data_IF_343606036781
#
_entry.id   IF_343606036781
#
_cell.length_a   1.000
_cell.length_b   1.000
_cell.length_c   1.000
_cell.angle_alpha   90.00
_cell.angle_beta   90.00
_cell.angle_gamma   90.00
#
_symmetry.space_group_name_H-M   'P 1'
#
loop_
_entity.id
_entity.type
_entity.pdbx_description
1 polymer ?
#
# COMPACT_ATOMS: atom_id res chain seq x y z
N UNK A 1 -4.39 33.33 -4.98
CA UNK A 1 -5.45 32.51 -4.27
C UNK A 1 -4.24 31.83 -3.05
N UNK A 2 -3.89 30.28 -2.87
CA UNK A 2 -3.28 30.17 -2.29
C UNK A 2 -1.75 30.57 -1.68
N UNK A 3 -1.17 31.02 -3.17
CA UNK A 3 0.12 32.14 -2.41
C UNK A 3 -0.54 33.15 -0.98
N UNK A 4 -1.74 33.43 -1.33
CA UNK A 4 -1.61 34.96 -0.60
C UNK A 4 -2.60 34.27 0.54
N UNK A 5 -3.13 32.86 0.85
CA UNK A 5 -3.91 32.34 2.08
C UNK A 5 -2.56 32.03 2.82
N UNK A 6 -1.09 31.11 2.73
CA UNK A 6 -0.05 31.37 2.79
C UNK A 6 0.62 32.45 3.60
N UNK A 7 0.69 33.22 2.78
CA UNK A 7 1.01 35.01 3.14
C UNK A 7 0.40 35.68 4.68
N UNK A 8 -0.97 35.89 4.21
CA UNK A 8 -2.02 36.43 5.25
C UNK A 8 -1.78 35.51 6.78
N UNK A 9 -1.88 33.81 6.60
CA UNK A 9 -2.44 33.32 7.47
C UNK A 9 -1.56 31.98 7.55
N UNK A 10 -0.46 31.39 6.81
CA UNK A 10 0.38 29.98 6.79
C UNK A 10 0.84 29.51 7.88
N UNK A 11 1.66 30.13 8.77
CA UNK A 11 1.74 29.80 10.01
C UNK A 11 0.90 28.84 11.18
N UNK A 12 -0.27 29.92 10.98
CA UNK A 12 -1.48 29.51 11.80
C UNK A 12 -2.06 28.04 11.30
N UNK A 13 -2.20 28.38 10.05
CA UNK A 13 -2.78 27.61 8.95
C UNK A 13 -2.13 25.49 9.26
N UNK A 14 -0.90 25.94 9.01
CA UNK A 14 0.24 24.60 9.54
C UNK A 14 0.02 24.26 10.69
N UNK A 15 0.37 25.61 12.13
CA UNK A 15 -0.23 25.05 12.96
C UNK A 15 -1.17 24.13 13.29
N UNK A 16 -2.44 24.34 13.34
CA UNK A 16 -3.77 23.78 13.11
C UNK A 16 -3.47 22.40 12.37
N UNK A 17 -3.15 22.78 11.81
CA UNK A 17 -2.62 21.01 10.54
C UNK A 17 -2.46 20.14 11.42
N UNK A 18 -0.97 20.59 11.88
CA UNK A 18 0.07 19.70 12.46
C UNK A 18 -0.34 19.23 14.15
N UNK A 19 -1.45 20.31 14.82
CA UNK A 19 -1.95 19.68 15.99
C UNK A 19 -3.26 18.82 15.54
N UNK A 20 -4.00 18.93 14.73
CA UNK A 20 -5.30 17.91 14.60
C UNK A 20 -4.53 16.77 14.06
N UNK A 21 -3.33 16.62 13.09
CA UNK A 21 -2.90 15.38 12.98
C UNK A 21 -2.20 14.82 14.35
N UNK A 22 -1.38 15.37 14.76
CA UNK A 22 -0.68 14.91 16.55
C UNK A 22 -2.22 14.46 17.48
N UNK A 23 -2.81 15.01 17.60
CA UNK A 23 -4.23 14.66 18.54
C UNK A 23 -4.86 13.84 17.51
N UNK A 24 -5.02 13.02 16.33
CA UNK A 24 -5.38 12.03 15.98
C UNK A 24 -4.43 10.90 16.28
N UNK A 25 -2.81 11.10 15.69
CA UNK A 25 -2.06 10.54 16.35
C UNK A 25 -2.09 9.70 18.00
N UNK A 26 -2.26 10.55 18.57
CA UNK A 26 -2.05 10.12 20.35
C UNK A 26 -3.33 9.19 20.33
N UNK A 27 -4.27 9.68 19.88
CA UNK A 27 -5.76 9.22 20.10
C UNK A 27 -5.80 7.72 19.99
N UNK A 28 -5.57 7.81 18.17
CA UNK A 28 -5.53 6.07 17.94
C UNK A 28 -4.26 5.32 18.58
N UNK A 29 -3.09 5.92 19.00
CA UNK A 29 -2.04 5.34 19.99
C UNK A 29 -2.88 5.01 21.15
N UNK A 30 -3.30 5.79 21.94
CA UNK A 30 -4.33 5.50 23.21
C UNK A 30 -5.17 4.27 22.85
N UNK A 31 -5.77 4.16 22.19
CA UNK A 31 -7.14 3.36 21.95
C UNK A 31 -6.33 2.13 21.46
N UNK A 32 -5.36 2.19 20.28
CA UNK A 32 -4.98 0.75 20.64
C UNK A 32 -4.33 -0.02 21.90
N UNK A 33 -3.53 0.71 22.63
CA UNK A 33 -2.69 0.57 24.20
C UNK A 33 -3.91 -0.21 24.81
N UNK A 34 -5.33 0.21 24.78
CA UNK A 34 -6.06 0.10 25.68
C UNK A 34 -6.78 -1.45 25.31
N UNK A 35 -7.25 -1.39 23.82
CA UNK A 35 -7.65 -2.57 23.18
C UNK A 35 -6.78 -4.09 23.56
N UNK A 36 -5.43 -3.50 23.52
CA UNK A 36 -4.50 -4.67 23.08
C UNK A 36 -4.68 -5.20 24.47
N UNK A 37 -4.45 -4.11 25.69
CA UNK A 37 -4.18 -4.49 27.20
C UNK A 37 -5.61 -5.05 27.57
N UNK A 38 -6.57 -5.16 26.40
CA UNK A 38 -8.23 -6.48 27.22
C UNK A 38 -7.63 -7.57 26.38
N UNK A 39 -7.03 -7.71 25.80
CA UNK A 39 -6.61 -9.10 24.90
C UNK A 39 -7.01 -9.06 23.37
N UNK A 40 -7.24 -7.72 22.64
CA UNK A 40 -7.70 -8.10 21.38
C UNK A 40 -7.01 -6.77 20.64
N UNK A 41 -7.32 -6.35 19.36
CA UNK A 41 -6.66 -5.59 18.31
C UNK A 41 -7.21 -4.35 18.22
N UNK A 42 -6.01 -3.03 17.77
CA UNK A 42 -6.72 -2.27 16.81
C UNK A 42 -5.92 -1.66 15.86
N UNK A 43 -6.05 -0.73 14.95
CA UNK A 43 -5.29 -0.57 13.71
C UNK A 43 -4.22 0.56 14.50
N UNK A 44 -3.36 0.73 13.99
CA UNK A 44 -1.78 1.38 14.95
C UNK A 44 -2.15 2.43 13.43
N UNK A 45 -0.61 3.87 13.99
CA UNK A 45 -0.19 4.64 13.08
C UNK A 45 1.31 4.57 13.00
N UNK A 46 1.67 4.40 12.05
CA UNK A 46 3.24 4.45 11.71
C UNK A 46 4.08 5.74 12.41
N UNK A 47 4.80 5.95 13.60
CA UNK A 47 5.09 7.16 14.32
C UNK A 47 6.21 6.46 15.22
N UNK A 48 6.71 7.71 16.05
CA UNK A 48 7.74 7.35 17.08
C UNK A 48 6.95 7.14 18.05
N UNK A 49 7.45 5.99 19.36
CA UNK A 49 7.20 5.78 20.38
C UNK A 49 6.68 7.16 21.56
N UNK A 50 7.53 7.84 21.22
CA UNK A 50 7.27 9.63 22.33
C UNK A 50 5.99 10.41 22.07
N UNK A 51 5.11 9.87 20.66
CA UNK A 51 3.61 10.43 20.21
C UNK A 51 2.89 9.82 22.07
N UNK A 52 2.76 8.73 22.56
CA UNK A 52 2.36 8.66 24.38
C UNK A 52 2.64 9.09 25.36
N UNK A 53 3.68 9.42 25.36
CA UNK A 53 4.50 10.76 26.63
C UNK A 53 4.57 12.01 26.43
N UNK A 54 4.35 12.39 24.95
CA UNK A 54 4.59 14.08 25.21
C UNK A 54 3.64 14.53 24.89
N UNK A 55 3.33 15.85 25.35
CA UNK A 55 2.23 16.70 24.91
C UNK A 55 2.24 16.98 23.33
N UNK A 56 1.26 17.59 22.88
CA UNK A 56 1.46 18.18 21.61
C UNK A 56 1.60 19.27 21.59
N UNK A 57 2.23 19.93 22.20
CA UNK A 57 2.93 20.80 21.88
C UNK A 57 4.26 20.70 21.86
N UNK A 58 5.15 19.57 22.59
CA UNK A 58 6.17 19.55 23.04
C UNK A 58 6.34 18.49 21.32
N UNK A 59 5.43 18.12 20.59
CA UNK A 59 5.72 17.25 19.66
C UNK A 59 5.84 18.46 18.28
N UNK A 60 5.11 19.20 18.46
CA UNK A 60 5.08 20.32 17.77
C UNK A 60 6.17 21.45 17.43
N UNK A 61 6.23 21.68 18.80
CA UNK A 61 7.61 22.25 18.91
C UNK A 61 9.63 21.97 18.57
N UNK A 62 9.47 20.25 18.41
CA UNK A 62 10.55 20.08 18.42
C UNK A 62 10.83 18.80 17.54
N UNK A 63 11.89 19.13 15.99
CA UNK A 63 11.58 18.34 15.09
C UNK A 63 12.19 17.14 15.34
N UNK A 64 13.20 16.85 16.47
CA UNK A 64 13.74 15.80 16.42
C UNK A 64 13.27 14.60 17.11
N UNK A 65 11.83 14.78 17.64
CA UNK A 65 10.31 13.97 17.67
C UNK A 65 10.35 13.36 16.81
N UNK A 66 10.64 14.05 15.21
CA UNK A 66 10.00 13.16 13.66
C UNK A 66 11.02 12.20 13.02
N UNK A 67 12.68 12.71 13.71
CA UNK A 67 13.85 12.34 13.03
C UNK A 67 13.76 11.21 13.23
N UNK A 68 14.53 10.15 11.73
CA UNK A 68 14.21 8.44 12.23
C UNK A 68 15.77 8.46 12.92
N UNK A 69 15.73 8.11 14.03
CA UNK A 69 17.13 8.03 14.49
C UNK A 69 17.90 6.54 13.92
N UNK A 70 18.88 6.25 13.74
CA UNK A 70 19.61 5.57 13.70
C UNK A 70 19.32 3.96 14.91
N UNK A 71 18.95 3.08 14.86
CA UNK A 71 18.45 2.16 15.94
C UNK A 71 16.80 2.17 16.40
N UNK A 72 16.27 3.12 16.41
CA UNK A 72 14.82 3.22 16.32
C UNK A 72 13.64 1.97 15.90
N UNK A 73 13.32 1.46 16.42
CA UNK A 73 12.58 -0.20 16.69
C UNK A 73 11.16 0.26 15.08
N UNK A 74 10.79 1.93 15.92
CA UNK A 74 9.35 1.60 15.16
C UNK A 74 9.48 2.16 13.67
N UNK A 75 10.48 2.74 13.14
CA UNK A 75 10.38 3.01 11.49
C UNK A 75 10.46 2.04 10.94
N UNK A 76 11.54 0.18 11.49
CA UNK A 76 11.85 -0.56 10.46
C UNK A 76 12.77 -0.44 9.55
N UNK A 77 13.41 0.59 9.26
CA UNK A 77 14.76 1.04 8.26
C UNK A 77 15.57 0.61 9.20
N UNK A 78 16.96 -0.36 8.54
CA UNK A 78 17.90 -0.57 9.20
C UNK A 78 18.94 0.84 9.55
N UNK A 79 19.76 0.43 10.89
CA UNK A 79 20.84 1.44 11.04
C UNK A 79 21.66 1.80 10.45
N UNK A 80 22.68 1.27 9.75
CA UNK A 80 23.22 1.23 9.03
C UNK A 80 22.65 2.29 7.35
N UNK A 81 21.06 1.78 7.20
CA UNK A 81 21.03 2.48 5.97
C UNK A 81 20.62 4.16 6.54
N UNK A 82 20.83 4.80 7.76
CA UNK A 82 20.31 6.53 8.23
C UNK A 82 21.28 7.00 8.36
N UNK A 83 21.67 8.02 7.86
CA UNK A 83 22.57 8.90 8.29
C UNK A 83 22.60 9.74 8.90
N UNK A 84 21.98 9.78 10.58
CA UNK A 84 22.20 10.96 11.31
C UNK A 84 20.24 11.66 11.25
N UNK A 85 20.28 12.82 11.12
CA UNK A 85 19.81 14.06 11.05
C UNK A 85 18.58 14.13 9.56
N UNK A 86 18.88 13.46 8.73
CA UNK A 86 18.53 13.25 6.90
C UNK A 86 17.05 13.21 7.16
N UNK A 87 16.70 12.06 8.02
CA UNK A 87 15.32 11.77 7.05
C UNK A 87 14.35 11.98 8.29
N UNK A 88 13.23 12.77 7.84
CA UNK A 88 11.56 12.57 9.43
C UNK A 88 10.92 12.19 8.50
N UNK A 89 9.60 12.11 9.46
CA UNK A 89 8.32 11.52 9.23
C UNK A 89 7.63 12.76 9.53
N UNK A 90 7.17 13.18 8.20
CA UNK A 90 6.42 14.48 8.50
C UNK A 90 4.80 14.36 9.11
N UNK A 91 4.68 14.48 10.27
CA UNK A 91 3.36 14.30 11.08
C UNK A 91 2.20 14.63 10.58
N UNK A 92 1.72 15.11 9.14
CA UNK A 92 0.47 15.57 8.70
C UNK A 92 0.55 14.28 7.44
N UNK A 93 1.31 13.16 7.45
CA UNK A 93 1.04 12.15 6.32
C UNK A 93 0.85 10.93 7.03
N UNK A 94 -0.46 10.47 7.66
CA UNK A 94 -1.05 9.75 8.43
C UNK A 94 -1.02 8.23 7.64
N UNK A 95 -0.12 7.64 8.13
CA UNK A 95 -0.22 6.15 7.58
C UNK A 95 -0.52 4.96 9.15
N UNK A 96 -1.50 4.95 8.66
CA UNK A 96 -2.63 3.50 9.48
C UNK A 96 -1.45 2.53 9.02
N UNK A 97 -1.55 1.51 9.77
CA UNK A 97 -1.23 0.10 10.17
C UNK A 97 -1.96 -0.62 10.71
N UNK A 98 -2.20 -1.76 9.68
CA UNK A 98 -3.27 -2.95 10.18
C UNK A 98 -2.50 -4.42 11.02
N UNK A 99 -2.76 -4.93 11.89
CA UNK A 99 -1.96 -6.04 12.66
C UNK A 99 -2.38 -7.28 10.77
N UNK A 100 -0.89 -8.27 11.64
CA UNK A 100 -0.50 -9.15 10.87
C UNK A 100 0.91 -8.92 10.26
N UNK A 101 1.78 -8.23 10.00
CA UNK A 101 3.16 -8.03 9.72
C UNK A 101 3.78 -6.71 11.14
N UNK A 102 4.75 -7.11 11.45
CA UNK A 102 5.01 -5.21 12.06
C UNK A 102 6.43 -4.91 11.54
N UNK A 103 6.57 -3.66 11.75
CA UNK A 103 7.63 -3.06 11.18
C UNK A 103 9.02 -3.63 11.06
N UNK A 104 9.08 -4.77 12.03
CA UNK A 104 10.47 -5.75 11.62
C UNK A 104 10.48 -6.57 10.32
N UNK A 105 9.02 -7.04 10.00
CA UNK A 105 9.07 -8.05 8.77
C UNK A 105 8.72 -9.42 9.94
N UNK A 106 8.13 -9.23 10.59
CA UNK A 106 7.35 -10.58 12.14
C UNK A 106 5.96 -10.51 11.95
N UNK A 107 5.64 -11.90 10.94
CA UNK A 107 4.56 -12.14 10.99
C UNK A 107 3.47 -12.75 12.55
N UNK A 108 2.59 -12.27 12.69
CA UNK A 108 1.23 -12.55 13.31
C UNK A 108 0.15 -13.84 12.90
N UNK A 109 -0.32 -14.48 13.45
CA UNK A 109 -1.15 -15.19 13.48
C UNK A 109 -2.80 -14.66 12.18
N UNK A 110 -2.89 -13.95 13.31
CA UNK A 110 -4.13 -12.59 13.18
C UNK A 110 -3.66 -11.83 12.57
N UNK A 111 -4.28 -11.26 10.82
CA UNK A 111 -4.19 -10.04 10.32
C UNK A 111 -5.16 -9.69 9.45
N UNK A 112 -5.09 -8.20 8.98
CA UNK A 112 -6.40 -7.95 8.70
C UNK A 112 -5.31 -6.99 7.44
N UNK A 113 -5.70 -7.24 6.28
CA UNK A 113 -4.73 -6.85 4.98
C UNK A 113 -5.67 -5.48 4.87
N UNK A 114 -5.01 -4.41 4.53
CA UNK A 114 -4.96 -3.11 4.20
C UNK A 114 -6.60 -2.86 2.97
N UNK A 115 -6.25 -3.55 1.86
CA UNK A 115 -7.08 -3.81 1.01
C UNK A 115 -8.29 -4.40 1.15
N UNK A 116 -8.79 -4.79 2.46
CA UNK A 116 -9.95 -4.75 2.92
C UNK A 116 -10.78 -3.89 3.98
N UNK A 117 -9.79 -3.67 4.82
CA UNK A 117 -10.23 -1.92 5.06
C UNK A 117 -10.59 -1.20 4.67
N UNK A 118 -9.62 -0.92 3.51
CA UNK A 118 -9.83 0.58 3.07
C UNK A 118 -11.03 0.39 2.16
N UNK A 119 -11.18 -1.08 1.32
CA UNK A 119 -12.82 -1.33 0.74
C UNK A 119 -13.58 -0.47 1.32
N UNK A 120 -13.70 -1.16 2.66
CA UNK A 120 -15.04 -0.79 4.22
C UNK A 120 -15.05 0.68 4.11
N UNK A 121 -13.44 1.58 4.18
CA UNK A 121 -13.89 2.68 4.37
C UNK A 121 -14.39 3.37 2.98
N UNK A 122 -13.65 2.56 1.20
CA UNK A 122 -14.27 3.20 0.62
C UNK A 122 -16.05 3.94 0.56
N UNK A 123 -16.70 2.73 0.69
CA UNK A 123 -17.90 2.72 0.85
C UNK A 123 -18.87 3.40 1.76
N UNK A 124 -17.81 4.11 2.78
CA UNK A 124 -18.17 5.22 3.52
C UNK A 124 -17.74 6.80 3.08
N UNK A 125 -17.43 6.56 2.01
CA UNK A 125 -16.91 7.85 1.44
C UNK A 125 -15.33 8.56 2.26
N UNK A 126 -14.53 7.37 2.88
CA UNK A 126 -13.64 7.85 3.09
C UNK A 126 -12.74 7.29 2.81
N UNK A 127 -12.09 8.02 1.28
CA UNK A 127 -11.03 8.03 0.19
C UNK A 127 -9.76 7.82 1.05
N UNK A 128 -8.84 6.66 0.78
CA UNK A 128 -7.40 7.01 1.04
C UNK A 128 -6.78 7.16 -0.11
N UNK A 129 -5.35 7.97 0.37
CA UNK A 129 -5.07 8.25 -0.56
C UNK A 129 -3.88 7.46 -1.38
N UNK A 130 -3.13 6.27 -0.52
CA UNK A 130 -2.90 5.20 -0.89
C UNK A 130 -2.91 3.86 0.22
N UNK A 131 -2.81 2.49 -0.87
CA UNK A 131 -3.27 1.30 0.12
C UNK A 131 -1.88 0.65 -0.15
N UNK A 132 -1.14 0.13 1.01
CA UNK A 132 -0.17 -0.90 0.25
C UNK A 132 -0.90 -2.56 1.04
N UNK A 133 -0.18 -3.38 1.48
CA UNK A 133 -0.72 -4.32 1.70
C UNK A 133 -1.18 -4.44 3.60
N UNK A 134 -0.44 -3.89 4.13
CA UNK A 134 -0.76 -3.98 5.63
C UNK A 134 -0.68 -2.20 6.17
N UNK A 135 -0.75 -1.27 5.19
CA UNK A 135 -0.90 0.17 5.63
C UNK A 135 -1.83 0.82 4.58
N UNK A 136 -1.97 2.16 5.19
CA UNK A 136 -2.94 3.10 4.43
C UNK A 136 -2.82 4.27 4.26
N UNK A 137 -2.59 5.37 3.75
CA UNK A 137 -2.06 6.78 4.23
C UNK A 137 -3.44 7.68 3.64
N UNK A 138 -3.85 8.60 5.06
CA UNK A 138 -4.42 10.15 4.76
C UNK A 138 -3.27 10.90 5.19
N UNK A 139 -4.32 11.80 4.01
CA UNK A 139 -3.57 13.02 3.98
C UNK A 139 -4.08 13.90 5.45
N UNK A 140 -3.83 14.77 6.18
CA UNK A 140 -3.70 15.73 7.34
C UNK A 140 -3.78 17.11 6.04
N UNK A 141 -4.71 18.09 6.29
CA UNK A 141 -4.61 18.89 5.37
C UNK A 141 -5.47 20.12 5.85
N UNK A 142 -5.60 20.94 5.32
CA UNK A 142 -6.45 22.53 5.53
C UNK A 142 -8.13 22.14 5.03
N UNK A 143 -8.46 20.80 5.08
CA UNK A 143 -9.71 20.61 4.51
C UNK A 143 -10.17 19.63 5.81
N UNK A 144 -8.99 18.83 6.85
CA UNK A 144 -9.75 18.05 7.14
C UNK A 144 -10.20 18.95 8.18
N UNK A 145 -11.34 18.31 8.70
CA UNK A 145 -11.87 18.32 10.22
C UNK A 145 -11.58 17.47 11.72
N UNK A 146 -11.97 17.83 12.77
CA UNK A 146 -11.82 17.15 13.78
C UNK A 146 -13.40 16.75 13.20
N UNK A 147 -14.25 16.75 12.87
CA UNK A 147 -15.81 15.72 12.09
C UNK A 147 -15.30 14.70 11.47
N UNK A 148 -14.64 15.13 10.49
CA UNK A 148 -14.19 13.60 9.89
C UNK A 148 -13.32 13.06 10.18
N UNK A 149 -12.14 13.43 11.09
CA UNK A 149 -11.57 12.14 12.18
C UNK A 149 -12.62 11.85 13.03
N UNK A 150 -13.75 12.41 13.43
CA UNK A 150 -14.68 11.67 14.38
C UNK A 150 -15.24 10.57 13.72
N UNK A 151 -15.09 10.70 12.59
CA UNK A 151 -16.31 10.22 11.20
C UNK A 151 -15.36 8.61 10.89
N UNK A 152 -14.13 8.99 10.47
CA UNK A 152 -12.88 7.51 10.25
C UNK A 152 -13.03 7.05 11.63
N UNK A 153 -12.51 7.61 12.94
CA UNK A 153 -12.81 6.89 13.81
C UNK A 153 -13.86 5.81 14.09
N UNK A 154 -15.35 6.28 14.00
CA UNK A 154 -16.55 5.65 13.42
C UNK A 154 -16.34 4.37 13.32
N UNK A 155 -15.99 4.38 11.94
CA UNK A 155 -16.06 3.20 10.97
C UNK A 155 -14.75 2.59 11.14
N UNK A 156 -13.71 2.88 11.83
CA UNK A 156 -12.52 1.54 12.10
C UNK A 156 -12.69 1.07 13.50
N UNK A 157 -13.80 1.84 14.80
CA UNK A 157 -14.59 0.57 15.29
C UNK A 157 -15.50 0.10 14.75
N UNK A 158 -16.55 0.38 14.10
CA UNK A 158 -17.67 -0.48 13.35
C UNK A 158 -16.57 -1.21 12.09
N UNK A 159 -15.60 -1.48 11.76
CA UNK A 159 -15.15 -2.25 10.53
C UNK A 159 -14.47 -3.83 11.83
N UNK A 160 -13.83 -3.10 12.94
CA UNK A 160 -13.28 -3.74 13.83
C UNK A 160 -15.07 -5.02 14.68
N UNK A 161 -15.85 -4.15 15.06
CA UNK A 161 -16.80 -4.88 15.38
C UNK A 161 -17.55 -5.86 14.47
N UNK A 162 -17.84 -5.50 13.00
CA UNK A 162 -18.30 -6.59 12.36
C UNK A 162 -17.09 -7.51 11.47
N UNK A 163 -15.43 -7.36 12.05
CA UNK A 163 -14.72 -8.16 12.21
C UNK A 163 -15.10 -9.87 13.35
N UNK A 164 -14.98 -8.73 14.57
CA UNK A 164 -14.97 -9.50 15.77
C UNK A 164 -16.23 -10.44 15.63
N UNK A 165 -17.25 -10.01 14.87
CA UNK A 165 -18.83 -10.60 14.84
C UNK A 165 -18.84 -11.34 13.56
N UNK A 166 -17.44 -12.21 12.76
CA UNK A 166 -17.16 -12.56 11.77
C UNK A 166 -18.67 -12.14 10.38
N UNK A 167 -19.00 -10.82 10.44
CA UNK A 167 -20.13 -10.02 9.66
C UNK A 167 -20.32 -11.12 8.48
N UNK A 168 -21.26 -11.61 7.83
CA UNK A 168 -21.27 -11.81 6.64
C UNK A 168 -20.95 -11.28 5.67
N UNK A 169 -20.24 -11.11 4.64
CA UNK A 169 -19.71 -10.62 3.35
C UNK A 169 -20.72 -10.18 2.65
N UNK A 170 -21.61 -10.44 2.48
CA UNK A 170 -23.39 -10.31 1.89
C UNK A 170 -23.21 -8.53 2.55
N UNK A 171 -23.28 -8.71 3.69
CA UNK A 171 -23.47 -7.52 4.17
C UNK A 171 -22.47 -6.38 4.53
N UNK A 172 -21.43 -6.49 4.51
CA UNK A 172 -20.13 -5.97 5.22
C UNK A 172 -20.08 -5.20 3.42
N UNK A 173 -19.85 -6.14 1.95
CA UNK A 173 -19.42 -5.94 0.67
C UNK A 173 -20.41 -6.49 0.00
N UNK A 174 -21.58 -5.99 -0.46
CA UNK A 174 -22.95 -6.33 -0.69
C UNK A 174 -22.29 -6.56 -2.63
N UNK A 175 -22.06 -5.53 -3.32
CA UNK A 175 -21.32 -5.46 -4.76
C UNK A 175 -20.26 -6.41 -4.89
N UNK A 176 -19.03 -6.53 -4.03
CA UNK A 176 -18.32 -7.62 -3.84
C UNK A 176 -18.98 -8.75 -4.63
N UNK A 177 -19.85 -9.33 -3.59
CA UNK A 177 -20.42 -10.80 -3.27
C UNK A 177 -21.24 -10.78 -4.68
N UNK A 178 -22.28 -9.49 -5.41
CA UNK A 178 -22.68 -10.09 -6.46
C UNK A 178 -21.95 -9.96 -7.98
N UNK A 179 -20.24 -9.48 -7.89
CA UNK A 179 -19.71 -9.48 -9.00
C UNK A 179 -19.35 -11.11 -8.81
N UNK A 180 -18.64 -11.36 -7.85
CA UNK A 180 -18.19 -12.65 -7.35
C UNK A 180 -18.48 -13.37 -6.65
N UNK A 181 -19.91 -14.27 -7.05
CA UNK A 181 -20.73 -14.90 -5.44
C UNK A 181 -19.83 -16.04 -5.75
N UNK A 182 -19.65 -17.36 -6.54
CA UNK A 182 -18.46 -18.33 -6.56
C UNK A 182 -17.98 -18.08 -5.38
N UNK A 183 -16.86 -17.33 -5.35
CA UNK A 183 -15.97 -16.70 -4.71
C UNK A 183 -16.19 -16.26 -2.96
N UNK A 184 -17.26 -15.31 -2.75
CA UNK A 184 -17.32 -14.92 -1.47
C UNK A 184 -18.70 -15.46 -1.10
N UNK A 185 -19.42 -15.90 -1.72
CA UNK A 185 -20.59 -16.30 -1.11
C UNK A 185 -20.80 -16.88 0.07
N UNK A 186 -21.50 -16.68 1.39
CA UNK A 186 -21.23 -17.18 2.84
C UNK A 186 -20.05 -17.28 3.07
N UNK A 187 -19.07 -16.77 3.35
CA UNK A 187 -17.98 -16.21 3.77
C UNK A 187 -18.11 -15.16 4.85
N UNK A 188 -17.32 -14.85 6.06
CA UNK A 188 -17.69 -13.41 7.12
C UNK A 188 -16.01 -13.21 6.92
N UNK A 189 -16.66 -11.61 7.38
CA UNK A 189 -14.82 -10.63 6.88
C UNK A 189 -14.53 -11.38 7.70
N UNK A 190 -14.34 -11.85 9.28
CA UNK A 190 -12.60 -12.79 9.83
C UNK A 190 -12.07 -13.71 8.38
N UNK A 191 -13.33 -14.34 8.17
CA UNK A 191 -12.83 -15.50 6.84
C UNK A 191 -11.85 -14.87 6.08
N UNK A 192 -12.26 -13.78 5.94
CA UNK A 192 -12.30 -13.54 4.03
C UNK A 192 -11.11 -12.78 4.61
N UNK A 193 -10.33 -12.07 5.60
CA UNK A 193 -8.99 -11.54 6.50
C UNK A 193 -8.53 -12.53 6.77
N UNK A 194 -8.65 -13.74 7.15
CA UNK A 194 -7.99 -14.63 7.46
C UNK A 194 -7.10 -15.39 6.42
N UNK A 195 -8.06 -15.30 5.36
CA UNK A 195 -7.73 -16.22 3.66
C UNK A 195 -6.66 -14.98 3.53
N UNK A 196 -7.09 -13.97 2.86
CA UNK A 196 -6.17 -12.81 1.93
C UNK A 196 -4.80 -12.89 2.78
N UNK A 197 -4.80 -12.87 4.49
CA UNK A 197 -3.62 -12.88 4.98
C UNK A 197 -2.50 -13.85 4.98
N UNK A 198 -3.13 -15.20 5.18
CA UNK A 198 -2.49 -16.26 4.84
C UNK A 198 -2.41 -16.43 3.74
N UNK A 199 -2.78 -16.30 2.53
CA UNK A 199 -1.86 -16.13 0.83
C UNK A 199 -1.06 -15.27 0.81
N UNK A 200 -1.03 -13.80 1.51
CA UNK A 200 0.06 -13.00 0.85
C UNK A 200 1.35 -13.21 1.55
N UNK A 201 1.23 -14.15 3.08
CA UNK A 201 2.18 -14.96 3.71
C UNK A 201 2.99 -16.11 3.05
N UNK A 202 1.99 -17.05 3.23
CA UNK A 202 2.63 -18.12 2.55
C UNK A 202 3.14 -18.43 1.02
N UNK A 203 2.11 -16.55 -0.11
CA UNK A 203 3.41 -16.10 -1.36
C UNK A 203 4.56 -15.79 -0.91
N UNK A 204 4.56 -15.47 0.27
CA UNK A 204 5.53 -14.27 0.24
C UNK A 204 5.61 -13.08 -0.42
N UNK A 205 4.72 -12.53 -0.94
CA UNK A 205 4.68 -11.63 -1.04
C UNK A 205 5.14 -10.04 -1.13
N UNK A 206 5.34 -9.98 0.03
CA UNK A 206 5.88 -8.87 0.87
C UNK A 206 7.24 -8.57 0.54
N UNK A 207 8.41 -10.01 0.09
CA UNK A 207 9.46 -9.87 0.13
C UNK A 207 9.87 -9.95 -1.61
N UNK A 208 8.77 -10.73 -1.82
CA UNK A 208 9.18 -10.47 -3.56
C UNK A 208 8.85 -9.03 -3.73
N UNK A 209 7.67 -8.41 -3.51
CA UNK A 209 7.96 -6.53 -3.21
C UNK A 209 9.13 -6.05 -3.51
N UNK A 210 9.70 -6.41 -2.34
CA UNK A 210 10.97 -5.85 -1.61
C UNK A 210 12.12 -5.94 -2.63
N UNK A 211 12.24 -7.33 -3.07
CA UNK A 211 13.58 -8.15 -3.69
C UNK A 211 13.40 -7.45 -5.35
N UNK A 212 12.10 -7.47 -5.46
CA UNK A 212 11.81 -6.55 -7.00
C UNK A 212 12.30 -4.85 -7.12
N UNK A 213 12.04 -4.44 -5.67
CA UNK A 213 12.78 -2.52 -5.62
C UNK A 213 14.17 -2.98 -5.57
N UNK A 214 14.63 -3.70 -5.62
CA UNK A 214 16.45 -3.79 -5.48
C UNK A 214 17.15 -3.85 -6.44
N UNK A 215 16.50 -4.60 -7.80
CA UNK A 215 17.10 -4.82 -8.98
C UNK A 215 16.88 -3.27 -9.80
N UNK A 216 18.02 -2.67 -10.16
CA UNK A 216 18.56 -1.88 -11.63
C UNK A 216 18.92 -2.72 -12.44
N UNK A 217 17.36 -2.79 -14.04
CA UNK A 217 17.35 -3.50 -14.54
C UNK A 217 18.50 -2.73 -15.67
N UNK A 218 19.31 -3.80 -16.95
CA UNK A 218 20.08 -3.14 -17.79
C UNK A 218 19.18 -2.56 -19.25
N UNK A 219 20.00 -1.65 -19.56
CA UNK A 219 19.30 -0.58 -20.51
C UNK A 219 20.04 -1.35 -21.97
N UNK A 220 19.01 -1.52 -22.49
CA UNK A 220 19.09 -1.50 -24.18
C UNK A 220 19.05 -0.76 -24.93
N UNK A 221 18.15 0.95 -24.81
CA UNK A 221 18.02 1.60 -25.67
C UNK A 221 17.46 2.66 -24.32
N UNK A 222 17.84 4.25 -24.34
CA UNK A 222 16.81 5.33 -23.93
C UNK A 222 15.15 5.41 -23.74
N UNK A 223 14.62 5.67 -22.74
CA UNK A 223 13.10 5.68 -22.56
C UNK A 223 12.79 6.63 -24.40
N UNK A 224 13.34 7.39 -24.73
CA UNK A 224 13.09 8.19 -25.82
C UNK A 224 12.46 7.34 -26.66
N UNK A 225 13.80 6.72 -26.93
CA UNK A 225 13.96 5.51 -28.12
C UNK A 225 12.74 4.49 -28.18
N UNK A 226 12.46 4.00 -26.67
CA UNK A 226 11.61 2.94 -26.39
C UNK A 226 9.95 3.63 -26.52
N UNK A 227 9.57 4.84 -26.19
CA UNK A 227 8.46 5.53 -26.92
C UNK A 227 8.51 5.87 -28.50
N UNK A 228 10.09 5.84 -29.18
CA UNK A 228 9.82 5.73 -30.54
C UNK A 228 9.22 4.51 -31.18
N UNK A 229 9.73 3.53 -30.38
CA UNK A 229 9.02 2.70 -31.34
C UNK A 229 7.42 2.25 -30.90
N UNK A 230 7.04 2.35 -30.09
CA UNK A 230 5.33 2.55 -29.99
C UNK A 230 5.08 3.71 -30.89
N UNK A 231 5.60 4.64 -31.17
CA UNK A 231 5.16 5.55 -32.36
C UNK A 231 4.84 5.00 -33.55
N UNK A 232 6.06 3.90 -33.77
CA UNK A 232 6.16 3.18 -35.27
C UNK A 232 5.72 2.06 -35.10
N UNK A 233 4.78 1.94 -34.22
CA UNK A 233 4.28 0.10 -33.89
C UNK A 233 4.78 -0.66 -34.11
N UNK A 234 6.38 -0.46 -34.01
CA UNK A 234 7.25 -1.59 -33.53
C UNK A 234 7.29 -2.26 -31.85
N UNK A 235 5.96 -2.25 -31.33
CA UNK A 235 5.83 -3.34 -29.99
C UNK A 235 4.60 -4.07 -30.17
N UNK A 236 4.79 -4.84 -29.04
CA UNK A 236 3.72 -5.95 -29.21
C UNK A 236 2.77 -6.20 -27.79
N UNK A 237 2.20 -6.66 -27.28
CA UNK A 237 1.71 -7.17 -26.19
C UNK A 237 1.97 -8.62 -26.03
N UNK A 238 2.82 -8.83 -24.91
CA UNK A 238 3.13 -10.32 -24.38
C UNK A 238 2.73 -11.00 -23.08
N UNK A 239 2.29 -11.87 -23.12
CA UNK A 239 1.56 -12.28 -21.51
C UNK A 239 2.90 -12.69 -20.52
N UNK A 240 2.85 -12.38 -19.61
CA UNK A 240 3.76 -12.65 -18.54
C UNK A 240 4.32 -14.09 -18.17
N UNK A 241 3.71 -15.11 -18.40
CA UNK A 241 3.68 -16.42 -19.05
C UNK A 241 4.76 -16.94 -19.53
N UNK A 242 4.77 -16.26 -20.89
CA UNK A 242 5.68 -16.09 -22.18
C UNK A 242 6.88 -15.69 -22.16
N UNK A 243 6.91 -15.34 -21.71
CA UNK A 243 8.63 -14.39 -20.82
C UNK A 243 9.18 -15.64 -19.97
N UNK A 244 10.26 -16.16 -20.46
CA UNK A 244 11.38 -16.74 -19.90
C UNK A 244 12.69 -15.64 -19.87
N UNK A 245 13.12 -14.88 -18.87
CA UNK A 245 14.26 -14.14 -18.83
C UNK A 245 15.28 -14.67 -19.54
N UNK A 246 15.72 -16.07 -19.39
CA UNK A 246 16.76 -16.44 -19.23
C UNK A 246 17.23 -16.91 -20.97
N UNK A 247 15.88 -17.29 -21.45
CA UNK A 247 15.63 -18.01 -23.08
C UNK A 247 15.57 -17.03 -23.89
N UNK A 248 14.46 -15.54 -23.83
CA UNK A 248 13.94 -14.91 -24.56
C UNK A 248 14.23 -13.71 -23.66
N UNK A 249 15.38 -12.73 -23.64
CA UNK A 249 15.15 -11.74 -23.18
C UNK A 249 14.89 -10.65 -24.35
N UNK A 250 13.65 -9.36 -23.09
CA UNK A 250 12.65 -8.93 -23.63
C UNK A 250 12.88 -6.94 -23.29
N UNK A 251 12.95 -6.45 -24.12
CA UNK A 251 13.04 -5.16 -23.95
C UNK A 251 11.34 -4.30 -23.53
N UNK A 252 11.25 -3.66 -22.51
CA UNK A 252 10.02 -3.16 -22.18
C UNK A 252 9.73 -1.69 -23.05
N UNK A 253 8.40 -1.37 -23.41
CA UNK A 253 8.54 -0.47 -24.49
C UNK A 253 7.91 0.93 -23.33
N UNK A 254 7.04 0.69 -22.08
CA UNK A 254 6.76 1.33 -21.33
C UNK A 254 7.27 1.22 -19.85
N UNK A 255 7.11 1.98 -19.34
CA UNK A 255 7.29 2.19 -17.73
C UNK A 255 6.45 1.06 -16.97
N UNK A 256 6.95 0.35 -15.83
CA UNK A 256 6.28 -0.68 -15.25
C UNK A 256 6.39 -0.21 -13.62
N UNK A 257 5.13 0.02 -13.27
CA UNK A 257 4.74 0.80 -12.11
C UNK A 257 3.79 -0.25 -10.81
N UNK A 258 4.17 -1.00 -10.25
CA UNK A 258 3.20 -1.74 -9.08
C UNK A 258 2.89 -0.60 -8.29
N UNK A 259 1.50 -0.95 -7.46
CA UNK A 259 1.19 -0.14 -6.70
C UNK A 259 0.55 -1.26 -5.37
N UNK A 260 1.39 -1.39 -4.43
CA UNK A 260 2.38 -0.76 -3.69
C UNK A 260 3.46 -1.43 -4.62
N UNK A 261 4.73 -0.61 -4.20
CA UNK A 261 4.91 0.92 -3.30
C UNK A 261 4.89 2.04 -4.76
N UNK A 262 4.30 1.69 -6.00
CA UNK A 262 4.23 3.11 -6.54
C UNK A 262 5.61 3.62 -7.18
N UNK A 263 6.48 2.85 -7.54
CA UNK A 263 7.67 3.26 -7.80
C UNK A 263 8.09 2.55 -9.16
N UNK A 264 8.80 2.93 -10.30
CA UNK A 264 9.05 2.44 -11.26
C UNK A 264 10.17 0.90 -10.72
N UNK A 265 9.32 0.03 -11.22
CA UNK A 265 10.47 -1.21 -11.57
C UNK A 265 11.00 -1.62 -12.49
N UNK A 266 10.59 -0.94 -13.38
CA UNK A 266 10.95 -1.42 -15.06
C UNK A 266 10.85 0.14 -15.70
N UNK A 267 11.48 0.56 -16.46
CA UNK A 267 11.54 2.08 -17.22
C UNK A 267 11.77 1.22 -18.71
N UNK A 268 10.79 2.41 -19.88
CA UNK A 268 10.96 2.44 -21.56
C UNK A 268 12.15 1.89 -21.57
N UNK A 269 12.53 0.73 -22.12
CA UNK A 269 14.15 0.57 -23.23
C UNK A 269 14.93 -0.43 -22.00
N UNK A 270 14.91 -0.64 -20.58
CA UNK A 270 14.98 -1.55 -19.90
C UNK A 270 14.88 -2.63 -20.37
N UNK A 271 15.53 -3.72 -20.16
CA UNK A 271 15.91 -5.25 -20.32
C UNK A 271 15.31 -5.95 -19.29
N UNK A 272 14.23 -6.93 -19.90
CA UNK A 272 14.00 -8.23 -19.06
C UNK A 272 14.67 -9.46 -19.44
N UNK A 273 15.60 -9.67 -18.49
CA UNK A 273 16.56 -10.46 -18.49
C UNK A 273 16.85 -11.30 -17.47
N UNK A 274 17.72 -12.10 -16.85
CA UNK A 274 18.18 -12.99 -15.99
C UNK A 274 18.01 -12.63 -14.64
N UNK A 275 18.65 -11.17 -14.93
CA UNK A 275 18.96 -10.37 -13.29
C UNK A 275 17.57 -9.96 -12.90
N UNK A 276 16.54 -9.28 -14.00
CA UNK A 276 14.85 -9.23 -14.04
C UNK A 276 14.08 -10.26 -13.34
N UNK A 277 14.82 -11.11 -13.05
CA UNK A 277 14.05 -12.45 -12.75
C UNK A 277 12.79 -11.95 -11.42
N UNK A 278 13.23 -10.93 -10.05
CA UNK A 278 12.33 -11.06 -9.28
C UNK A 278 11.17 -10.60 -9.45
N UNK A 279 12.09 -8.85 -10.58
CA UNK A 279 10.38 -8.70 -11.14
C UNK A 279 9.38 -9.23 -11.60
N UNK A 280 9.59 -10.54 -12.15
CA UNK A 280 9.10 -11.20 -12.89
C UNK A 280 7.74 -12.15 -11.78
N UNK A 281 8.56 -12.60 -10.98
CA UNK A 281 8.31 -13.15 -9.80
C UNK A 281 7.05 -12.68 -8.81
N UNK A 282 7.35 -11.35 -8.73
CA UNK A 282 6.43 -10.52 -8.08
C UNK A 282 5.45 -9.96 -8.51
N UNK A 283 5.44 -9.62 -10.12
CA UNK A 283 4.39 -9.69 -11.09
C UNK A 283 3.41 -10.97 -10.96
N UNK A 284 3.78 -12.21 -10.96
CA UNK A 284 3.96 -13.54 -11.27
C UNK A 284 2.34 -13.85 -10.07
N UNK A 285 3.28 -13.06 -8.72
CA UNK A 285 2.36 -13.58 -7.27
C UNK A 285 1.21 -12.11 -7.42
N UNK A 286 1.47 -11.32 -7.83
CA UNK A 286 0.45 -10.12 -8.01
C UNK A 286 -0.48 -10.19 -8.92
N UNK A 287 -0.57 -11.34 -10.35
CA UNK A 287 -1.25 -11.88 -10.79
C UNK A 287 -2.29 -12.83 -10.53
N UNK A 288 -1.41 -13.90 -9.69
CA UNK A 288 -2.42 -14.95 -8.62
C UNK A 288 -2.65 -14.40 -7.93
N UNK A 289 -2.49 -13.14 -7.22
CA UNK A 289 -2.95 -13.08 -5.59
C UNK A 289 -4.21 -12.22 -6.31
N UNK A 290 -4.44 -11.33 -7.75
CA UNK A 290 -5.88 -10.63 -8.37
C UNK A 290 -6.97 -12.01 -9.14
N UNK A 291 -6.32 -13.06 -9.30
CA UNK A 291 -7.26 -13.90 -10.00
C UNK A 291 -7.55 -15.11 -8.23
N UNK A 292 -7.12 -14.84 -7.68
CA UNK A 292 -7.53 -15.88 -6.42
C UNK A 292 -8.62 -14.71 -5.64
N UNK A 293 -7.90 -13.48 -5.54
CA UNK A 293 -8.91 -12.17 -4.58
C UNK A 293 -9.71 -11.78 -5.86
N UNK A 294 -10.54 -11.76 -6.72
CA UNK A 294 -11.06 -11.06 -7.75
C UNK A 294 -11.87 -10.26 -7.01
N UNK A 295 -11.78 -8.35 -7.51
CA UNK A 295 -12.12 -7.51 -7.19
C UNK A 295 -11.06 -6.56 -5.92
N UNK A 296 -10.24 -7.31 -5.96
CA UNK A 296 -8.83 -6.45 -5.20
C UNK A 296 -7.92 -6.17 -5.75
N UNK A 297 -7.73 -6.24 -7.38
CA UNK A 297 -6.88 -5.46 -8.12
C UNK A 297 -6.63 -4.64 -8.23
N UNK A 298 -5.09 -4.30 -7.97
CA UNK A 298 -4.30 -2.84 -7.84
C UNK A 298 -4.14 -2.46 -9.08
N UNK A 299 -3.53 -1.23 -8.89
CA UNK A 299 -3.43 -0.59 -9.90
C UNK A 299 -1.44 -1.10 -10.27
N UNK A 300 -1.45 -1.31 -11.61
CA UNK A 300 0.01 -1.43 -12.09
C UNK A 300 0.06 -0.74 -13.39
N UNK A 301 1.03 0.54 -13.46
CA UNK A 301 0.85 0.90 -14.89
C UNK A 301 2.03 0.23 -15.79
N UNK A 302 1.77 -0.12 -17.14
CA UNK A 302 2.60 -0.56 -17.61
C UNK A 302 2.22 -2.17 -17.88
N UNK A 303 1.46 -2.60 -17.59
CA UNK A 303 0.66 -4.11 -17.30
C UNK A 303 -0.64 -3.92 -17.77
N UNK A 304 -1.13 -4.70 -18.57
CA UNK A 304 -2.49 -4.59 -19.28
C UNK A 304 -2.91 -6.07 -18.79
N UNK A 305 -4.00 -6.19 -18.94
CA UNK A 305 -4.62 -7.43 -17.74
C UNK A 305 -5.70 -8.32 -19.63
N UNK A 306 -5.42 -9.02 -19.41
CA UNK A 306 -5.98 -10.00 -20.74
C UNK A 306 -7.62 -10.00 -20.17
N UNK A 307 -8.04 -10.59 -21.53
CA UNK A 307 -9.84 -11.27 -21.23
C UNK A 307 -9.93 -12.67 -20.53
N UNK A 308 -10.67 -12.86 -19.62
CA UNK A 308 -10.50 -13.66 -18.72
C UNK A 308 -10.24 -14.92 -19.59
N UNK A 309 -9.51 -16.30 -19.26
CA UNK A 309 -9.03 -17.67 -20.74
C UNK A 309 -10.33 -18.62 -20.11
N UNK A 310 -10.21 -19.69 -20.33
CA UNK A 310 -11.50 -20.62 -20.35
C UNK A 310 -11.55 -21.31 -18.70
N UNK A 311 -10.46 -20.65 -18.21
CA UNK A 311 -10.43 -21.64 -16.44
C UNK A 311 -10.86 -19.93 -16.20
N UNK A 312 -10.99 -18.65 -16.42
CA UNK A 312 -11.77 -17.53 -16.07
C UNK A 312 -10.69 -16.92 -15.24
N UNK A 313 -9.00 -17.01 -15.87
CA UNK A 313 -7.61 -16.69 -15.27
C UNK A 313 -7.66 -15.88 -16.26
N UNK A 314 -7.13 -14.20 -15.60
CA UNK A 314 -6.74 -12.92 -16.04
C UNK A 314 -5.30 -13.20 -15.66
N UNK A 315 -4.43 -12.82 -17.52
CA UNK A 315 -3.08 -13.08 -17.56
C UNK A 315 -2.66 -11.36 -17.76
N UNK A 316 -1.53 -11.11 -16.80
CA UNK A 316 -0.83 -9.40 -17.22
C UNK A 316 -0.03 -9.56 -18.50
N UNK A 317 -0.12 -8.79 -18.99
CA UNK A 317 0.80 -8.30 -20.75
C UNK A 317 1.51 -7.19 -20.37
N UNK A 318 2.79 -7.44 -21.32
CA UNK A 318 3.54 -6.16 -21.09
C UNK A 318 3.39 -5.63 -22.54
N UNK A 319 3.64 -4.35 -22.92
CA UNK A 319 3.76 -4.10 -23.85
C UNK A 319 5.83 -4.13 -24.24
N UNK A 320 6.18 -4.94 -25.09
CA UNK A 320 7.24 -4.98 -25.54
C UNK A 320 7.92 -4.66 -26.74
N UNK A 321 9.03 -3.83 -26.84
CA UNK A 321 9.16 -3.72 -28.55
C UNK A 321 9.80 -5.54 -29.04
N UNK A 322 9.24 -5.00 -30.24
CA UNK A 322 9.19 -6.36 -31.12
C UNK A 322 10.98 -6.67 -31.43
N UNK A 323 11.09 -7.88 -31.50
CA UNK A 323 12.97 -8.57 -32.03
C UNK A 323 12.18 -8.55 -33.51
#
# INVERSE_FOLDING_TARGET
MATKMMDDNGSIAHADIMEEAIELRRKIARIKAEECGEGDWFFGIWQPESIVTKTTQELIENQANWVLQPGDAWHGFPAEGLSGAYTMLDPIKLTFLCPGVDVQGRWQEMGVPAAIATRFLGDKGIVCEKTDYYSWLLLNSLGTTKGKQGTLLAELFRFRELYKSNAPLEQVFPQLVADYPARYRGQGLQDHCRQMHGYIRERGLLDKMVQSSKIIPDQACIPAEAYRAIVKKQVEFVRLDAIDPAVNPRTTAVMVVPYPPGIPILMGGEIINEKTRPILEYLRERQNFENRFPGYSGDIHGIERSQPDADGQVWFEFMLIKQ
#
